data_IF_556393900104
#
_entry.id   IF_556393900104
#
_cell.length_a   1.000
_cell.length_b   1.000
_cell.length_c   1.000
_cell.angle_alpha   90.00
_cell.angle_beta   90.00
_cell.angle_gamma   90.00
#
_symmetry.space_group_name_H-M   'P 1'
#
loop_
_entity.id
_entity.type
_entity.pdbx_description
1 polymer ?
#
# COMPACT_ATOMS: atom_id res chain seq x y z
N UNK A 1 -15.16 35.31 16.96
CA UNK A 1 -14.81 35.17 15.51
C UNK A 1 -15.64 35.29 14.82
N UNK A 2 -15.92 36.23 14.11
CA UNK A 2 -17.17 36.79 12.79
C UNK A 2 -16.82 35.67 11.65
N UNK A 3 -17.32 34.96 11.25
CA UNK A 3 -17.23 34.40 9.97
C UNK A 3 -17.60 34.95 9.05
N UNK A 4 -17.09 34.79 7.91
CA UNK A 4 -17.07 35.62 6.54
C UNK A 4 -18.95 35.21 5.94
N UNK A 5 -19.94 36.03 6.19
CA UNK A 5 -20.85 36.09 5.54
C UNK A 5 -21.91 35.63 6.79
N UNK A 6 -21.75 35.46 8.41
CA UNK A 6 -22.69 35.43 9.21
C UNK A 6 -23.13 36.91 9.52
N UNK A 7 -22.60 37.54 9.00
CA UNK A 7 -23.00 39.15 10.00
C UNK A 7 -24.90 39.58 8.92
N UNK A 8 -25.07 38.98 8.39
CA UNK A 8 -26.32 39.32 7.64
C UNK A 8 -27.21 38.00 7.87
N UNK A 9 -28.34 37.91 8.79
CA UNK A 9 -29.45 36.97 9.49
C UNK A 9 -29.45 36.30 8.03
N UNK A 10 -30.05 36.53 6.90
CA UNK A 10 -30.71 35.84 5.84
C UNK A 10 -29.34 35.14 4.81
N UNK A 11 -28.05 35.98 4.93
CA UNK A 11 -26.75 35.23 4.22
C UNK A 11 -26.29 33.88 5.17
N UNK A 12 -26.60 34.65 6.59
CA UNK A 12 -26.17 33.45 7.56
C UNK A 12 -26.88 31.84 7.44
N UNK A 13 -28.36 31.99 7.21
CA UNK A 13 -28.90 30.55 6.82
C UNK A 13 -28.42 29.57 5.54
N UNK A 14 -28.35 30.87 4.51
CA UNK A 14 -27.75 30.28 3.50
C UNK A 14 -26.17 29.38 3.78
N UNK A 15 -25.07 30.25 4.45
CA UNK A 15 -23.67 29.48 4.87
C UNK A 15 -24.13 28.57 5.73
N UNK A 16 -24.74 28.37 6.91
CA UNK A 16 -24.89 27.21 7.95
C UNK A 16 -25.72 26.10 6.42
N UNK A 17 -26.65 26.52 5.68
CA UNK A 17 -27.09 25.33 5.09
C UNK A 17 -26.06 24.33 3.85
N UNK A 18 -25.30 25.56 3.68
CA UNK A 18 -24.04 24.74 2.35
C UNK A 18 -23.24 23.94 3.29
N UNK A 19 -22.58 24.59 4.60
CA UNK A 19 -21.93 24.03 5.56
C UNK A 19 -22.66 22.43 5.86
N UNK A 20 -23.51 22.37 5.96
CA UNK A 20 -23.98 21.11 6.96
C UNK A 20 -24.19 19.88 4.74
N UNK A 21 -24.16 20.42 4.22
CA UNK A 21 -24.89 19.60 2.83
C UNK A 21 -22.84 19.47 2.53
N UNK A 22 -22.24 20.39 2.36
CA UNK A 22 -21.10 19.70 2.83
C UNK A 22 -20.01 18.80 3.93
N UNK A 23 -20.89 19.35 4.92
CA UNK A 23 -20.13 18.00 5.78
C UNK A 23 -20.71 16.76 5.39
N UNK A 24 -21.96 16.52 5.05
CA UNK A 24 -22.85 15.10 4.99
C UNK A 24 -21.93 14.87 3.63
N UNK A 25 -21.88 15.25 2.68
CA UNK A 25 -21.16 15.01 1.62
C UNK A 25 -19.68 14.28 1.97
N UNK A 26 -18.80 15.16 2.38
CA UNK A 26 -17.60 14.95 2.92
C UNK A 26 -17.69 13.46 4.24
N UNK A 27 -18.48 13.23 5.09
CA UNK A 27 -18.73 12.15 5.92
C UNK A 27 -19.65 11.25 4.98
N UNK A 28 -20.16 11.16 3.88
CA UNK A 28 -20.97 10.24 3.16
C UNK A 28 -19.50 9.45 2.25
N UNK A 29 -18.47 10.36 1.88
CA UNK A 29 -17.09 10.05 1.29
C UNK A 29 -15.95 9.00 2.31
N UNK A 30 -16.31 9.66 3.80
CA UNK A 30 -14.92 9.10 4.22
C UNK A 30 -15.90 7.60 4.89
N UNK A 31 -16.84 7.63 5.05
CA UNK A 31 -17.20 6.67 5.32
C UNK A 31 -17.20 5.50 3.53
N UNK A 32 -17.46 5.90 2.87
CA UNK A 32 -17.33 4.69 1.65
C UNK A 32 -15.96 4.37 1.93
N UNK A 33 -15.07 5.19 1.88
CA UNK A 33 -13.68 5.17 1.87
C UNK A 33 -13.24 3.65 3.13
N UNK A 34 -13.36 4.13 4.09
CA UNK A 34 -13.28 3.10 5.50
C UNK A 34 -14.11 2.08 5.42
N UNK A 35 -15.29 1.85 4.91
CA UNK A 35 -15.95 0.51 4.88
C UNK A 35 -15.72 -0.18 3.28
N UNK A 36 -15.82 0.80 2.46
CA UNK A 36 -15.51 -0.16 1.55
C UNK A 36 -14.66 -0.70 0.31
N UNK A 37 -13.84 0.81 0.52
CA UNK A 37 -12.03 0.78 0.00
C UNK A 37 -11.03 0.40 0.67
N UNK A 38 -10.62 0.39 1.89
CA UNK A 38 -9.77 -0.02 2.43
C UNK A 38 -9.68 -1.16 3.15
N UNK A 39 -11.04 -2.10 3.44
CA UNK A 39 -10.64 -3.81 3.35
C UNK A 39 -10.73 -4.42 2.19
N UNK A 40 -10.96 -3.85 0.98
CA UNK A 40 -10.72 -4.52 -0.16
C UNK A 40 -9.73 -4.14 -0.70
N UNK A 41 -8.69 -3.10 -0.16
CA UNK A 41 -7.16 -2.95 -0.72
C UNK A 41 -6.34 -3.83 0.87
N UNK A 42 -6.76 -4.17 1.90
CA UNK A 42 -6.21 -5.17 2.55
C UNK A 42 -6.44 -6.25 2.15
N UNK A 43 -6.68 -6.42 1.76
CA UNK A 43 -7.35 -7.92 0.76
C UNK A 43 -6.70 -8.53 -0.30
N UNK A 44 -5.97 -7.29 -0.69
CA UNK A 44 -5.27 -7.88 -2.07
C UNK A 44 -4.01 -8.24 -1.75
N UNK A 45 -3.45 -9.51 -2.25
CA UNK A 45 -2.21 -9.99 -2.22
C UNK A 45 -1.10 -9.86 -1.73
N UNK A 46 -1.15 -8.65 -2.38
CA UNK A 46 0.22 -7.57 -1.73
C UNK A 46 0.53 -6.84 -0.52
N UNK A 47 -0.95 -6.90 0.22
CA UNK A 47 -1.31 -6.29 1.49
C UNK A 47 -1.49 -7.02 2.55
N UNK A 48 -2.36 -8.17 2.03
CA UNK A 48 -2.80 -8.73 2.85
C UNK A 48 -1.85 -9.61 3.42
N UNK A 49 -2.70 -10.54 5.05
CA UNK A 49 -1.91 -11.37 6.21
C UNK A 49 -2.01 -12.65 5.50
N UNK A 50 -0.96 -13.55 5.54
CA UNK A 50 -1.36 -14.83 5.26
C UNK A 50 -1.77 -16.21 6.03
N UNK A 51 -1.48 -15.72 7.43
CA UNK A 51 -1.14 -16.44 8.40
C UNK A 51 -2.08 -17.53 8.44
N UNK A 52 -3.25 -17.26 8.53
CA UNK A 52 -4.64 -18.24 9.27
C UNK A 52 -5.19 -18.58 7.53
N UNK A 53 -4.32 -18.23 5.94
CA UNK A 53 -4.60 -19.06 4.88
C UNK A 53 -4.25 -20.20 4.06
N UNK A 54 -5.42 -20.69 3.76
CA UNK A 54 -4.91 -21.69 3.01
C UNK A 54 -4.41 -21.72 1.42
N UNK A 55 -2.73 -21.34 1.11
CA UNK A 55 -2.57 -20.98 0.04
C UNK A 55 -1.76 -22.24 -0.12
N UNK A 56 -2.96 -22.15 -2.10
CA UNK A 56 -2.18 -23.53 -2.83
C UNK A 56 -1.30 -22.84 -3.65
N UNK A 57 -1.40 -21.73 -3.76
CA UNK A 57 -0.38 -21.12 -5.08
C UNK A 57 0.93 -20.84 -4.51
N UNK A 58 1.82 -20.79 -5.11
CA UNK A 58 3.31 -20.62 -4.36
C UNK A 58 4.83 -20.43 -5.52
N UNK A 59 5.10 -19.48 -5.54
CA UNK A 59 6.12 -18.94 -5.79
C UNK A 59 7.68 -19.06 -5.15
N UNK A 60 9.06 -19.26 -5.44
CA UNK A 60 10.08 -18.50 -5.15
C UNK A 60 10.59 -17.62 -6.37
N UNK A 61 11.63 -16.74 -6.08
CA UNK A 61 12.22 -16.09 -6.63
C UNK A 61 13.45 -15.50 -6.12
N UNK A 62 14.43 -15.46 -6.99
CA UNK A 62 16.15 -14.70 -6.01
C UNK A 62 16.06 -13.13 -6.67
N UNK A 63 16.26 -12.33 -5.73
CA UNK A 63 16.07 -10.78 -6.32
C UNK A 63 17.41 -10.60 -5.67
N UNK A 64 18.15 -9.92 -6.71
CA UNK A 64 19.43 -9.74 -6.47
C UNK A 64 19.48 -7.88 -7.27
N UNK A 65 20.35 -7.37 -6.61
CA UNK A 65 20.46 -5.97 -6.74
C UNK A 65 22.02 -5.38 -6.21
N UNK A 66 22.45 -4.17 -7.31
CA UNK A 66 23.50 -3.98 -7.93
C UNK A 66 23.37 -2.28 -7.22
N UNK A 67 23.86 -1.79 -6.35
CA UNK A 67 23.93 -0.40 -6.79
C UNK A 67 25.46 -0.02 -6.48
N UNK A 68 25.48 1.11 -7.48
CA UNK A 68 26.95 1.41 -7.63
C UNK A 68 28.25 0.81 -8.27
N UNK A 69 27.56 -0.32 -8.72
CA UNK A 69 28.36 -1.65 -9.01
C UNK A 69 28.93 -2.22 -7.86
N UNK A 70 27.98 -2.34 -6.60
CA UNK A 70 28.01 -3.51 -5.37
C UNK A 70 26.84 -4.27 -5.18
N UNK A 71 27.29 -5.70 -5.01
CA UNK A 71 25.67 -6.31 -4.46
C UNK A 71 25.62 -5.94 -3.35
N UNK A 72 23.92 -5.45 -3.33
CA UNK A 72 23.26 -4.55 -2.31
C UNK A 72 22.72 -6.03 -1.10
N UNK A 73 22.43 -6.08 0.22
CA UNK A 73 22.14 -7.07 0.46
C UNK A 73 20.85 -6.70 0.55
N UNK A 74 19.71 -7.63 0.18
CA UNK A 74 18.55 -7.71 0.70
C UNK A 74 18.28 -7.69 2.53
N UNK A 75 17.36 -7.80 2.85
CA UNK A 75 17.16 -7.57 4.27
C UNK A 75 15.97 -8.70 4.27
N UNK A 76 16.45 -9.76 5.51
CA UNK A 76 15.91 -10.63 6.00
C UNK A 76 14.10 -10.33 6.55
N UNK A 77 13.69 -11.22 6.39
CA UNK A 77 11.96 -10.49 7.02
C UNK A 77 11.29 -9.60 6.64
N UNK A 78 12.02 -9.34 5.34
CA UNK A 78 10.54 -8.37 4.44
C UNK A 78 8.94 -8.91 4.80
N UNK A 79 8.01 -8.40 4.50
CA UNK A 79 6.25 -8.73 4.82
C UNK A 79 5.89 -9.01 5.95
N UNK A 80 7.22 -9.70 7.20
CA UNK A 80 6.80 -10.21 8.28
C UNK A 80 7.05 -8.97 9.52
N UNK A 81 5.74 -9.36 10.22
CA UNK A 81 6.01 -8.57 11.25
C UNK A 81 5.51 -8.87 12.42
N UNK A 82 5.39 -8.48 13.60
CA UNK A 82 5.05 -9.17 14.69
C UNK A 82 3.51 -9.33 15.04
N UNK A 83 2.84 -9.18 13.80
CA UNK A 83 1.39 -9.00 14.07
C UNK A 83 1.02 -9.81 12.87
N UNK A 84 1.65 -10.01 12.01
CA UNK A 84 1.53 -10.98 10.83
C UNK A 84 2.06 -10.99 9.51
N UNK A 85 2.28 -11.90 8.56
CA UNK A 85 3.07 -12.59 7.66
C UNK A 85 1.88 -12.40 6.52
N UNK A 86 3.07 -11.10 5.77
CA UNK A 86 2.55 -10.96 4.28
C UNK A 86 2.49 -12.05 3.38
N UNK A 87 1.55 -11.74 1.92
CA UNK A 87 1.78 -12.80 1.29
C UNK A 87 3.22 -12.77 0.19
N UNK A 88 3.64 -12.07 0.26
CA UNK A 88 4.96 -11.32 -0.43
C UNK A 88 5.99 -11.10 0.91
N UNK A 89 7.12 -12.11 0.79
CA UNK A 89 7.92 -12.08 1.91
C UNK A 89 9.46 -12.71 1.96
N UNK A 90 10.26 -12.45 2.46
CA UNK A 90 11.92 -12.58 2.75
C UNK A 90 11.73 -13.84 4.11
N UNK A 91 12.65 -14.58 4.27
CA UNK A 91 13.23 -14.83 5.41
C UNK A 91 14.69 -15.04 5.43
N UNK A 92 15.73 -14.65 4.81
CA UNK A 92 17.13 -14.50 4.80
C UNK A 92 17.46 -13.43 3.73
N UNK A 93 18.99 -12.95 3.96
CA UNK A 93 19.39 -12.12 3.89
C UNK A 93 20.05 -12.47 2.02
N UNK A 94 19.42 -13.80 1.81
CA UNK A 94 20.44 -14.22 0.58
C UNK A 94 19.28 -13.60 -0.86
N UNK A 95 18.52 -12.51 -1.36
CA UNK A 95 17.36 -12.28 -1.78
C UNK A 95 16.58 -13.44 -2.44
N UNK A 96 16.26 -14.25 -1.39
CA UNK A 96 14.94 -15.23 -2.17
C UNK A 96 13.91 -14.84 -1.39
N UNK A 97 12.80 -14.27 -2.38
CA UNK A 97 11.61 -13.69 -2.37
C UNK A 97 10.46 -15.45 -2.30
N UNK A 98 9.91 -15.15 -1.23
CA UNK A 98 8.73 -15.81 -1.33
C UNK A 98 7.19 -15.16 -1.46
N UNK A 99 6.53 -15.62 -2.30
CA UNK A 99 5.09 -15.26 -3.22
C UNK A 99 4.23 -16.35 -2.50
N UNK A 100 3.35 -16.79 -1.93
CA UNK A 100 2.16 -17.41 -1.39
C UNK A 100 0.92 -16.72 -1.36
N UNK A 101 -0.34 -16.93 -2.02
CA UNK A 101 -1.29 -16.71 -1.80
C UNK A 101 -3.10 -17.81 -2.33
N UNK A 102 -3.69 -17.98 -2.25
CA UNK A 102 -4.92 -19.23 -2.57
C UNK A 102 -4.89 -19.56 -4.40
N UNK A 103 -5.17 -18.46 -4.87
CA UNK A 103 -4.71 -18.67 -6.45
C UNK A 103 -3.67 -17.15 -7.01
N UNK A 104 -3.55 -17.41 -8.29
CA UNK A 104 -2.42 -16.17 -8.70
C UNK A 104 -3.16 -15.36 -8.86
N UNK A 105 -2.74 -14.22 -8.13
CA UNK A 105 -2.67 -13.00 -7.73
C UNK A 105 -2.19 -12.09 -9.21
N UNK A 106 -1.57 -12.74 -10.35
CA UNK A 106 -0.87 -11.42 -11.14
C UNK A 106 0.22 -10.55 -9.99
N UNK A 107 0.73 -11.45 -9.73
CA UNK A 107 2.33 -11.09 -8.55
C UNK A 107 3.50 -10.12 -9.87
N UNK A 108 3.33 -8.93 -9.71
CA UNK A 108 5.08 -8.17 -10.35
C UNK A 108 5.66 -7.86 -9.28
N UNK A 109 7.14 -7.53 -9.60
CA UNK A 109 7.86 -7.24 -9.26
C UNK A 109 8.06 -5.59 -8.22
N UNK A 110 6.74 -5.26 -8.90
CA UNK A 110 6.96 -3.89 -8.40
C UNK A 110 5.99 -3.98 -7.03
N UNK A 111 5.34 -4.83 -6.69
CA UNK A 111 4.57 -5.06 -5.18
C UNK A 111 5.21 -5.72 -3.81
N UNK A 112 6.54 -6.34 -4.66
CA UNK A 112 7.78 -6.45 -3.60
C UNK A 112 8.66 -5.29 -3.46
N UNK A 113 9.04 -4.41 -4.34
CA UNK A 113 9.68 -3.42 -4.32
C UNK A 113 9.03 -2.06 -3.32
N UNK A 114 7.48 -2.42 -3.73
CA UNK A 114 6.35 -1.18 -2.85
C UNK A 114 6.81 -1.84 -0.85
N UNK A 115 7.22 -3.18 -0.81
CA UNK A 115 6.51 -3.81 0.65
C UNK A 115 8.06 -3.85 1.31
N UNK A 116 9.06 -4.06 0.19
CA UNK A 116 10.77 -3.64 1.06
C UNK A 116 10.64 -2.30 1.39
N UNK A 117 9.81 -1.08 1.00
CA UNK A 117 9.75 0.22 1.15
C UNK A 117 11.18 0.78 0.25
N UNK A 118 11.23 0.18 -0.86
CA UNK A 118 12.43 0.78 -1.84
C UNK A 118 12.08 2.11 -2.11
N UNK A 119 13.04 2.98 -2.18
CA UNK A 119 12.88 4.25 -2.58
C UNK A 119 13.36 4.11 -3.76
N UNK A 120 12.25 3.96 -4.57
CA UNK A 120 12.44 4.34 -6.23
C UNK A 120 12.47 5.77 -6.77
N UNK A 121 12.34 6.84 -6.06
CA UNK A 121 12.09 7.97 -5.66
C UNK A 121 14.01 8.27 -6.17
N UNK A 122 14.40 7.69 -5.40
CA UNK A 122 16.04 7.79 -5.11
C UNK A 122 16.96 6.95 -6.52
N UNK A 123 16.15 6.53 -7.33
CA UNK A 123 16.44 5.76 -8.57
C UNK A 123 16.58 6.94 -9.65
N UNK A 124 17.67 6.83 -10.64
CA UNK A 124 17.54 7.38 -11.77
C UNK A 124 17.24 6.69 -12.95
N UNK A 125 16.75 6.88 -13.57
CA UNK A 125 15.71 5.99 -14.33
C UNK A 125 16.35 5.81 -15.28
N UNK A 126 17.45 6.45 -15.84
CA UNK A 126 18.06 6.82 -17.21
C UNK A 126 19.40 5.58 -16.85
N UNK A 127 19.78 5.22 -15.65
CA UNK A 127 20.32 4.56 -15.27
C UNK A 127 20.03 3.04 -14.36
N UNK A 128 18.65 2.94 -14.45
CA UNK A 128 18.15 1.95 -14.11
C UNK A 128 17.73 1.01 -15.05
N UNK A 129 18.05 -0.64 -15.09
CA UNK A 129 17.97 -1.80 -15.60
C UNK A 129 17.26 -2.66 -14.94
N UNK A 130 16.72 -3.34 -15.56
CA UNK A 130 15.73 -4.36 -14.82
C UNK A 130 15.67 -5.98 -15.45
N UNK A 131 16.46 -6.49 -15.16
CA UNK A 131 16.53 -7.73 -15.68
C UNK A 131 15.72 -9.00 -15.43
N UNK A 132 14.49 -9.80 -15.88
CA UNK A 132 13.96 -11.15 -15.56
C UNK A 132 14.38 -12.08 -16.27
#
# INVERSE_FOLDING_TARGET
MIWPGTGDPYKRKKAIKFLLISAVIGGIAVLLTTVGVNPMIAQQAHNACIDDMDTDWKISFTFEMIMDGQKAEVQPNIGITDECQRAIYTLSNDGTVYAEWTENPDFELGHFLYISKFKIRDMEESKTEVYV
#
